data_IF_400759051979
#
_entry.id   IF_400759051979
#
_cell.length_a   1.000
_cell.length_b   1.000
_cell.length_c   1.000
_cell.angle_alpha   90.00
_cell.angle_beta   90.00
_cell.angle_gamma   90.00
#
_symmetry.space_group_name_H-M   'P 1'
#
loop_
_entity.id
_entity.type
_entity.pdbx_description
1 polymer ?
#
# COMPACT_ATOMS: atom_id res chain seq x y z
N UNK A 1 -22.90 4.10 -5.51
CA UNK A 1 -21.70 2.14 -5.86
C UNK A 1 -20.81 2.26 -5.50
N UNK A 2 -20.23 1.59 -4.62
CA UNK A 2 -19.13 1.18 -4.01
C UNK A 2 -17.94 0.57 -5.09
N UNK A 3 -16.55 1.39 -4.92
CA UNK A 3 -15.87 0.68 -5.99
C UNK A 3 -15.26 -0.21 -6.24
N UNK A 4 -14.56 -1.10 -7.28
CA UNK A 4 -14.22 -2.31 -7.17
C UNK A 4 -13.04 -2.34 -7.55
N UNK A 5 -12.23 -3.43 -7.07
CA UNK A 5 -10.61 -3.50 -7.67
C UNK A 5 -11.29 -4.40 -8.91
N UNK A 6 -9.62 -4.37 -9.39
CA UNK A 6 -9.60 -5.19 -11.18
C UNK A 6 -9.70 -7.30 -10.54
N UNK A 7 -9.96 -7.64 -9.00
CA UNK A 7 -10.23 -8.80 -8.70
C UNK A 7 -11.60 -9.06 -8.52
N UNK A 8 -12.14 -7.95 -8.40
CA UNK A 8 -13.84 -8.05 -7.82
C UNK A 8 -14.29 -9.33 -8.84
N UNK A 9 -14.41 -9.60 -9.50
CA UNK A 9 -14.92 -10.56 -10.25
C UNK A 9 -14.53 -11.77 -9.99
N UNK A 10 -13.29 -12.04 -9.67
CA UNK A 10 -12.44 -12.90 -8.92
C UNK A 10 -13.11 -13.73 -7.46
N UNK A 11 -13.22 -12.35 -7.03
CA UNK A 11 -14.20 -12.25 -5.58
C UNK A 11 -15.32 -13.55 -5.88
N UNK A 12 -16.22 -12.92 -6.75
CA UNK A 12 -17.74 -13.00 -6.84
C UNK A 12 -17.82 -14.60 -7.35
N UNK A 13 -16.79 -15.11 -7.99
CA UNK A 13 -16.65 -16.23 -8.49
C UNK A 13 -16.27 -17.18 -7.78
N UNK A 14 -15.78 -17.17 -6.73
CA UNK A 14 -14.62 -17.47 -5.57
C UNK A 14 -16.21 -17.31 -4.53
N UNK A 15 -16.99 -17.32 -4.26
CA UNK A 15 -17.84 -17.38 -3.44
C UNK A 15 -17.55 -15.96 -2.25
N UNK A 16 -16.59 -15.16 -2.81
CA UNK A 16 -16.81 -14.16 -1.74
C UNK A 16 -17.63 -13.80 -1.22
N UNK A 17 -17.44 -13.24 0.54
CA UNK A 17 -18.86 -12.76 1.14
C UNK A 17 -18.64 -11.03 0.42
N UNK A 18 -19.42 -10.37 -0.38
CA UNK A 18 -18.80 -8.81 -0.85
C UNK A 18 -19.85 -7.83 0.64
N UNK A 19 -18.85 -6.92 1.16
CA UNK A 19 -19.47 -6.09 1.70
C UNK A 19 -18.63 -4.47 1.59
N UNK A 20 -19.66 -3.25 1.41
CA UNK A 20 -18.81 -2.20 1.94
C UNK A 20 -17.57 -2.04 2.86
N UNK A 21 -16.62 -1.57 2.26
CA UNK A 21 -15.12 -1.83 3.21
C UNK A 21 -14.78 0.00 2.56
N UNK A 22 -15.12 1.10 3.33
CA UNK A 22 -14.28 2.22 3.01
C UNK A 22 -14.77 2.80 1.60
N UNK A 23 -15.67 2.35 1.01
CA UNK A 23 -16.91 2.56 -0.26
C UNK A 23 -15.76 1.57 -1.47
N UNK A 24 -15.04 0.74 -1.39
CA UNK A 24 -14.82 -0.23 -1.90
C UNK A 24 -16.02 -1.80 -1.31
N UNK A 25 -16.25 -2.31 -3.11
CA UNK A 25 -17.00 -3.91 -2.71
C UNK A 25 -15.86 -4.69 -2.77
N UNK A 26 -15.62 -5.24 -1.00
CA UNK A 26 -14.84 -6.24 -0.74
C UNK A 26 -15.15 -7.49 -0.39
N UNK A 27 -14.60 -8.54 -0.88
CA UNK A 27 -14.61 -10.07 0.38
C UNK A 27 -14.26 -9.86 1.65
N UNK A 28 -15.18 -9.72 2.50
CA UNK A 28 -14.86 -10.65 4.18
C UNK A 28 -14.32 -11.61 4.56
N UNK A 29 -14.85 -12.21 3.74
CA UNK A 29 -14.40 -14.00 3.56
C UNK A 29 -15.10 -14.61 2.23
N UNK A 30 -14.44 -16.20 2.66
CA UNK A 30 -14.92 -17.35 1.09
C UNK A 30 -15.20 -18.08 1.93
N UNK A 31 -15.50 -18.53 3.20
CA UNK A 31 -16.26 -19.33 3.89
C UNK A 31 -16.04 -18.99 5.18
N UNK A 32 -15.20 -19.26 5.84
CA UNK A 32 -15.01 -19.34 7.23
C UNK A 32 -13.74 -18.65 7.88
N UNK A 33 -13.67 -17.24 8.25
CA UNK A 33 -12.50 -16.08 8.71
C UNK A 33 -11.76 -17.23 9.98
N UNK A 34 -12.31 -17.94 10.49
CA UNK A 34 -11.28 -19.26 10.75
C UNK A 34 -10.67 -19.67 10.44
N UNK A 35 -11.25 -20.44 9.05
CA UNK A 35 -10.29 -21.56 8.37
C UNK A 35 -9.41 -20.21 7.86
N UNK A 36 -9.46 -18.88 7.22
CA UNK A 36 -8.61 -17.93 6.63
C UNK A 36 -7.41 -17.62 7.33
N UNK A 37 -8.29 -17.66 8.41
CA UNK A 37 -7.03 -17.25 9.83
C UNK A 37 -5.78 -18.77 9.84
N UNK A 38 -6.71 -19.37 9.62
CA UNK A 38 -5.62 -20.84 10.03
C UNK A 38 -4.84 -21.19 8.88
N UNK A 39 -5.50 -21.06 7.51
CA UNK A 39 -4.72 -20.99 6.43
C UNK A 39 -3.73 -20.62 6.66
N UNK A 40 -3.45 -19.18 6.59
CA UNK A 40 -2.30 -17.84 7.12
C UNK A 40 -1.40 -18.29 7.95
N UNK A 41 -1.73 -19.02 9.22
CA UNK A 41 -0.63 -19.20 9.94
C UNK A 41 0.15 -20.76 10.31
N UNK A 42 -1.10 -21.16 9.13
CA UNK A 42 0.19 -23.11 8.97
C UNK A 42 0.58 -23.25 7.24
N UNK A 43 0.24 -22.16 6.66
CA UNK A 43 0.48 -22.26 5.23
C UNK A 43 0.79 -20.83 4.30
N UNK A 44 -0.41 -20.97 3.76
CA UNK A 44 -0.12 -19.14 3.11
C UNK A 44 -1.62 -18.71 2.91
N UNK A 45 -2.24 -17.11 2.81
CA UNK A 45 -2.86 -16.90 2.26
C UNK A 45 -2.74 -15.45 1.47
N UNK A 46 -3.31 -15.45 0.27
CA UNK A 46 -3.60 -14.00 -0.54
C UNK A 46 -4.66 -13.30 -0.20
N UNK A 47 -4.76 -11.86 -0.19
CA UNK A 47 -5.51 -10.85 0.18
C UNK A 47 -5.35 -9.74 -1.13
N UNK A 48 -6.51 -9.60 -1.47
CA UNK A 48 -6.60 -8.28 -2.54
C UNK A 48 -6.61 -6.86 -1.90
N UNK A 49 -5.32 -5.97 -1.88
CA UNK A 49 -5.40 -4.90 -1.04
C UNK A 49 -5.15 -3.69 -1.89
N UNK A 50 -5.97 -3.93 -3.22
CA UNK A 50 -5.96 -2.74 -4.71
C UNK A 50 -6.80 -1.98 -3.85
N UNK A 51 -7.74 -1.99 -2.85
CA UNK A 51 -8.16 -0.80 -2.32
C UNK A 51 -7.18 0.32 -1.78
N UNK A 52 -6.20 0.05 -1.31
CA UNK A 52 -5.06 1.30 -1.14
C UNK A 52 -4.96 1.82 -2.09
N UNK A 53 -4.67 2.95 -1.53
CA UNK A 53 -3.90 3.86 -2.61
C UNK A 53 -2.43 4.10 -2.67
N UNK A 54 -2.13 3.97 -4.01
CA UNK A 54 -0.82 3.63 -3.86
C UNK A 54 -0.01 5.57 -4.53
N UNK A 55 0.87 6.22 -4.43
CA UNK A 55 1.07 7.50 -4.29
C UNK A 55 2.41 7.48 -4.89
N UNK A 56 2.71 8.11 -6.16
CA UNK A 56 4.66 7.86 -6.64
C UNK A 56 4.64 9.73 -6.09
N UNK A 57 5.95 9.80 -6.03
CA UNK A 57 6.37 11.28 -4.96
C UNK A 57 7.55 11.52 -6.42
N UNK A 58 7.53 12.44 -6.70
CA UNK A 58 8.92 12.52 -7.92
C UNK A 58 9.40 13.91 -7.62
N UNK A 59 10.49 14.31 -7.38
CA UNK A 59 10.84 16.05 -7.85
C UNK A 59 12.55 15.54 -6.74
N UNK A 60 13.55 17.07 -6.64
CA UNK A 60 14.73 17.04 -6.32
C UNK A 60 14.37 17.09 -4.64
N UNK A 61 13.48 17.46 -4.34
CA UNK A 61 13.10 17.97 -3.05
C UNK A 61 12.46 16.57 -1.89
N UNK A 62 12.29 15.72 -2.83
CA UNK A 62 11.06 14.53 -2.14
C UNK A 62 11.34 14.57 -0.66
N UNK A 63 12.56 13.68 -0.73
CA UNK A 63 13.45 13.44 0.78
C UNK A 63 13.11 14.78 1.96
N UNK A 64 13.26 16.01 1.48
CA UNK A 64 13.09 16.79 2.66
C UNK A 64 11.34 17.28 2.63
N UNK A 65 10.69 17.34 1.80
CA UNK A 65 9.06 17.20 1.99
C UNK A 65 8.51 16.01 2.49
N UNK A 66 9.20 14.61 2.26
CA UNK A 66 8.86 14.06 3.14
C UNK A 66 9.26 13.84 4.93
N UNK A 67 10.25 14.31 4.56
CA UNK A 67 10.68 14.54 6.30
C UNK A 67 10.13 15.87 6.76
N UNK A 68 9.02 16.57 6.16
CA UNK A 68 8.23 17.59 6.60
C UNK A 68 7.51 16.89 7.03
N UNK A 69 6.42 15.87 6.76
CA UNK A 69 5.03 15.47 6.64
C UNK A 69 5.31 14.37 7.30
N UNK A 70 6.48 13.35 8.00
CA UNK A 70 6.28 12.15 7.91
C UNK A 70 7.08 11.88 9.62
N UNK A 71 6.14 11.21 10.78
CA UNK A 71 6.84 11.25 11.71
C UNK A 71 8.22 9.76 11.80
N UNK A 72 8.83 9.48 11.23
CA UNK A 72 9.82 8.99 10.82
C UNK A 72 10.66 9.34 9.70
N UNK A 73 11.98 8.98 9.91
CA UNK A 73 12.64 9.60 8.64
C UNK A 73 13.09 8.53 7.56
N UNK A 74 12.73 9.28 6.05
CA UNK A 74 12.97 8.22 5.39
C UNK A 74 14.45 8.36 4.84
N UNK A 75 15.55 9.57 5.31
CA UNK A 75 16.88 8.91 4.90
C UNK A 75 17.26 7.42 5.63
N UNK A 76 16.34 6.60 6.24
CA UNK A 76 16.84 5.74 6.43
C UNK A 76 17.14 4.93 5.72
N UNK A 77 16.39 4.86 4.62
CA UNK A 77 15.71 4.04 3.08
C UNK A 77 17.54 4.40 2.65
N UNK A 78 18.21 3.77 3.09
CA UNK A 78 20.10 3.36 2.26
C UNK A 78 19.90 3.16 0.98
N UNK A 79 18.94 2.02 0.74
CA UNK A 79 19.54 1.47 -1.02
C UNK A 79 17.58 1.36 -1.49
N UNK A 80 17.47 1.77 -2.78
CA UNK A 80 16.33 1.59 -3.62
C UNK A 80 15.95 -0.39 -3.40
N UNK A 81 14.14 0.48 -3.05
CA UNK A 81 13.49 -1.07 -3.09
C UNK A 81 13.09 -1.58 -1.39
N UNK A 82 14.11 -0.51 -0.41
CA UNK A 82 14.14 -0.55 0.73
C UNK A 82 12.01 0.12 1.82
N UNK A 83 11.73 -0.10 2.21
CA UNK A 83 10.38 0.21 2.90
C UNK A 83 10.92 1.11 4.12
N UNK A 84 9.81 2.06 4.84
CA UNK A 84 9.32 2.46 6.28
C UNK A 84 8.28 2.62 6.18
N UNK A 85 8.02 2.51 7.61
CA UNK A 85 6.47 2.41 8.41
C UNK A 85 6.64 4.07 8.56
N UNK A 86 5.54 4.56 9.15
CA UNK A 86 5.48 5.66 9.78
C UNK A 86 3.51 6.01 9.54
N UNK A 87 4.06 7.30 10.19
CA UNK A 87 2.62 8.35 10.21
C UNK A 87 3.04 9.89 9.61
N UNK A 88 1.86 9.83 8.92
CA UNK A 88 1.41 10.98 7.90
C UNK A 88 0.76 12.44 9.33
N UNK A 89 1.81 13.71 9.88
CA UNK A 89 0.72 14.25 11.03
C UNK A 89 0.66 15.86 10.31
N UNK A 90 -0.12 16.26 11.34
CA UNK A 90 -0.78 17.77 11.02
C UNK A 90 0.32 18.33 11.72
N UNK A 91 -0.07 20.19 11.67
CA UNK A 91 0.41 20.79 11.88
C UNK A 91 0.59 20.99 13.49
N UNK A 92 -0.03 20.42 13.88
CA UNK A 92 -0.39 20.05 15.76
C UNK A 92 0.53 18.62 16.32
N UNK A 93 0.88 17.72 15.16
CA UNK A 93 1.45 16.72 15.42
C UNK A 93 0.35 15.51 15.86
N UNK A 94 -1.18 15.58 15.17
CA UNK A 94 -2.32 14.82 15.34
C UNK A 94 -1.78 13.92 13.92
N UNK A 95 -1.81 13.04 14.20
CA UNK A 95 -2.33 11.93 12.98
C UNK A 95 -3.31 11.68 12.52
N UNK A 96 -2.60 12.21 10.58
CA UNK A 96 -3.51 11.72 9.93
C UNK A 96 -3.63 10.37 9.15
N UNK A 97 -2.86 9.92 9.03
CA UNK A 97 -2.96 8.59 8.56
C UNK A 97 -1.63 7.52 9.18
N UNK A 98 -1.78 6.52 8.63
CA UNK A 98 -0.38 5.72 8.84
C UNK A 98 0.28 4.60 7.48
N UNK A 99 1.00 4.99 7.38
CA UNK A 99 1.94 4.69 6.01
C UNK A 99 2.70 3.88 5.71
N UNK A 100 2.98 3.14 4.25
CA UNK A 100 4.21 2.97 3.88
C UNK A 100 5.26 3.34 2.72
N UNK A 101 6.37 4.38 3.47
CA UNK A 101 7.32 4.64 2.24
C UNK A 101 8.21 3.40 1.25
N UNK A 102 8.55 3.83 0.17
CA UNK A 102 9.33 3.07 -0.46
C UNK A 102 9.91 4.01 -0.93
N UNK A 103 11.53 3.49 -0.85
CA UNK A 103 12.27 4.61 -2.07
C UNK A 103 12.64 3.64 -3.25
N UNK A 104 12.57 4.39 -4.71
CA UNK A 104 12.59 3.78 -5.69
C UNK A 104 14.00 4.27 -6.15
N UNK A 105 14.73 4.75 -5.77
CA UNK A 105 16.22 5.34 -6.53
C UNK A 105 15.90 6.90 -7.20
N UNK A 106 16.90 7.58 -7.48
CA UNK A 106 16.61 8.14 -7.79
C UNK A 106 15.91 9.78 -7.22
N UNK A 107 15.44 9.61 -5.72
CA UNK A 107 14.75 10.75 -5.27
C UNK A 107 13.33 10.38 -5.43
N UNK A 108 13.46 9.72 -5.87
CA UNK A 108 11.76 9.02 -6.24
C UNK A 108 11.16 7.97 -5.42
N UNK A 109 9.93 8.61 -4.62
CA UNK A 109 9.41 7.74 -3.24
C UNK A 109 7.92 7.44 -4.18
N UNK A 110 7.56 6.03 -3.47
CA UNK A 110 6.14 5.44 -3.15
C UNK A 110 5.16 5.60 -2.44
N UNK A 111 4.56 5.75 -1.60
CA UNK A 111 3.48 5.98 -0.54
C UNK A 111 2.69 4.88 -0.82
N UNK A 112 2.25 3.62 0.37
CA UNK A 112 0.49 3.35 0.39
C UNK A 112 -0.30 3.69 1.54
N UNK A 113 -0.86 4.43 1.01
CA UNK A 113 -1.88 5.32 2.13
C UNK A 113 -3.23 4.32 2.21
N UNK A 114 -4.07 4.33 3.64
CA UNK A 114 -5.10 3.48 3.71
C UNK A 114 -6.26 3.75 3.08
N UNK A 115 -7.05 2.96 2.33
CA UNK A 115 -8.38 3.02 1.62
C UNK A 115 -9.59 4.29 1.89
N UNK A 116 -9.58 4.18 3.41
CA UNK A 116 -10.64 5.20 4.13
C UNK A 116 -10.20 6.89 4.32
N UNK A 117 -8.79 6.93 4.35
CA UNK A 117 -8.24 8.25 4.24
C UNK A 117 -7.44 8.89 2.86
N UNK A 118 -8.08 8.20 1.50
CA UNK A 118 -7.31 8.44 0.39
C UNK A 118 -7.50 10.44 -0.40
N UNK A 119 -9.24 10.39 0.45
CA UNK A 119 -8.81 11.87 -0.71
C UNK A 119 -8.53 12.97 0.35
N UNK A 120 -8.32 12.82 1.73
CA UNK A 120 -7.77 13.45 2.72
C UNK A 120 -5.89 13.43 2.57
N UNK A 121 -5.68 12.24 2.52
CA UNK A 121 -4.35 11.84 2.01
C UNK A 121 -3.82 12.87 0.97
N UNK A 122 -4.52 12.25 -0.03
CA UNK A 122 -3.70 13.21 -1.37
C UNK A 122 -4.16 14.43 -1.47
N UNK A 123 -5.23 15.29 -0.99
CA UNK A 123 -5.76 16.66 -0.41
C UNK A 123 -4.01 17.58 0.22
N UNK A 124 -3.93 16.80 1.45
CA UNK A 124 -2.79 16.51 2.48
C UNK A 124 -1.29 16.91 1.39
N UNK A 125 -1.10 15.86 1.11
CA UNK A 125 0.41 15.48 0.03
C UNK A 125 0.38 16.94 -0.82
N UNK A 126 -0.95 16.98 -1.80
CA UNK A 126 -0.88 18.26 -2.71
C UNK A 126 -0.69 19.22 -1.77
N UNK A 127 -1.47 19.90 -1.00
CA UNK A 127 -0.85 21.22 -0.30
C UNK A 127 0.09 21.57 -0.27
N UNK A 128 0.73 20.55 0.31
CA UNK A 128 2.69 20.91 0.62
C UNK A 128 3.13 20.62 -0.36
N UNK A 129 3.14 20.18 -1.46
CA UNK A 129 4.29 19.49 -2.34
C UNK A 129 4.55 20.61 -2.90
N UNK A 130 3.65 21.81 -3.51
CA UNK A 130 4.08 22.76 -4.19
C UNK A 130 5.55 23.76 -3.69
N UNK A 131 5.17 23.98 -2.47
CA UNK A 131 6.80 24.38 -1.54
C UNK A 131 8.05 23.87 -1.74
N UNK A 132 8.09 22.36 -1.98
CA UNK A 132 9.37 21.69 -2.68
C UNK A 132 9.49 21.50 -4.26
N UNK A 133 8.09 21.64 -4.56
CA UNK A 133 8.39 21.21 -6.34
C UNK A 133 8.24 19.85 -6.43
N UNK A 134 7.01 19.27 -5.25
CA UNK A 134 6.65 17.73 -5.61
C UNK A 134 6.02 17.21 -6.59
N UNK A 135 6.40 16.91 -7.34
CA UNK A 135 5.11 15.78 -7.97
C UNK A 135 4.37 15.15 -7.49
N UNK A 136 3.11 15.02 -7.27
CA UNK A 136 2.25 14.05 -6.46
C UNK A 136 1.31 13.12 -7.54
N UNK A 137 1.21 12.11 -8.13
CA UNK A 137 0.97 11.12 -8.80
C UNK A 137 0.46 9.97 -8.38
N UNK A 138 -1.36 10.12 -7.86
CA UNK A 138 -1.93 9.33 -7.82
C UNK A 138 -1.79 7.88 -8.69
N UNK A 139 -1.66 6.58 -8.26
CA UNK A 139 -1.15 5.38 -9.19
C UNK A 139 -2.32 4.02 -9.40
N UNK A 140 -3.69 4.83 -9.81
CA UNK A 140 -4.50 4.29 -10.25
C UNK A 140 -4.90 2.43 -10.89
N UNK A 141 -3.67 3.37 -11.52
CA UNK A 141 -3.77 1.95 -12.89
C UNK A 141 -2.78 0.50 -12.08
N UNK A 142 -2.30 0.37 -10.71
CA UNK A 142 -1.70 -0.47 -9.98
C UNK A 142 -2.74 -0.85 -9.61
N UNK A 143 -2.48 -2.32 -9.25
CA UNK A 143 -3.01 -3.76 -8.07
C UNK A 143 -2.20 -4.17 -7.48
N UNK A 144 -2.93 -4.18 -5.88
CA UNK A 144 -1.66 -5.28 -5.20
C UNK A 144 -2.37 -6.07 -4.54
N UNK A 145 -1.48 -7.15 -4.26
CA UNK A 145 -1.80 -8.56 -3.57
C UNK A 145 -0.93 -8.66 -2.46
N UNK A 146 -1.13 -9.13 -1.58
CA UNK A 146 -0.78 -9.59 -0.20
C UNK A 146 -0.66 -11.01 -0.12
N UNK A 147 0.35 -11.35 -0.02
CA UNK A 147 0.41 -13.53 0.64
C UNK A 147 1.30 -13.30 1.45
N UNK A 148 0.68 -13.53 2.52
CA UNK A 148 1.13 -13.73 3.71
C UNK A 148 1.28 -15.33 4.42
N UNK A 149 1.81 -15.74 5.10
CA UNK A 149 2.12 -16.71 5.81
C UNK A 149 3.53 -17.39 6.02
N UNK A 150 3.72 -18.72 6.23
CA UNK A 150 4.98 -19.33 6.57
C UNK A 150 5.33 -20.00 5.13
N UNK A 151 4.21 -20.25 4.19
CA UNK A 151 4.74 -20.70 2.70
C UNK A 151 4.74 -19.60 1.71
N UNK A 152 3.96 -18.70 2.24
CA UNK A 152 3.86 -17.19 1.65
C UNK A 152 5.10 -17.02 0.53
N UNK A 153 6.31 -17.16 0.90
CA UNK A 153 7.15 -16.77 0.30
C UNK A 153 7.84 -17.70 -1.15
N UNK A 154 7.75 -19.09 -0.74
CA UNK A 154 8.03 -20.02 -1.28
C UNK A 154 6.83 -19.90 -2.27
N UNK A 155 5.41 -20.22 -2.06
CA UNK A 155 4.37 -20.05 -3.56
C UNK A 155 4.71 -18.80 -4.17
N UNK A 156 4.91 -17.55 -3.64
CA UNK A 156 4.84 -16.62 -4.62
C UNK A 156 5.74 -15.99 -5.26
N UNK A 157 7.25 -16.58 -5.08
CA UNK A 157 8.39 -16.63 -5.87
C UNK A 157 7.97 -17.73 -7.51
N UNK A 158 7.71 -18.94 -7.53
CA UNK A 158 7.15 -19.15 -8.71
C UNK A 158 6.12 -18.89 -9.20
N UNK A 159 5.51 -17.53 -8.78
CA UNK A 159 4.59 -16.64 -9.87
C UNK A 159 5.81 -15.33 -10.25
N UNK A 160 6.62 -15.39 -9.90
CA UNK A 160 7.14 -14.21 -9.77
C UNK A 160 8.15 -14.11 -11.61
N UNK A 161 8.49 -13.43 -11.64
CA UNK A 161 9.53 -12.78 -13.12
C UNK A 161 10.99 -13.41 -12.75
N UNK A 162 11.65 -14.14 -13.64
CA UNK A 162 13.24 -14.19 -13.74
C UNK A 162 13.35 -12.84 -13.19
N UNK A 163 14.98 -13.24 -12.15
CA UNK A 163 15.73 -12.10 -11.47
C UNK A 163 15.17 -11.54 -10.33
N UNK A 164 14.02 -11.58 -10.01
CA UNK A 164 13.76 -10.52 -8.55
C UNK A 164 14.37 -12.05 -7.60
N UNK A 165 15.40 -11.35 -6.75
CA UNK A 165 15.70 -11.97 -5.37
C UNK A 165 14.88 -12.16 -4.93
N UNK A 166 14.72 -13.22 -4.49
CA UNK A 166 13.38 -13.93 -3.61
C UNK A 166 14.80 -14.40 -2.10
N UNK A 167 15.66 -14.68 -2.07
CA UNK A 167 16.40 -14.49 -0.90
C UNK A 167 16.55 -14.30 0.43
N UNK A 168 16.20 -13.00 0.86
CA UNK A 168 15.79 -12.79 1.86
C UNK A 168 16.90 -12.35 3.17
#
# INVERSE_FOLDING_TARGET
MTRQTPLHQEHVEAGGRMVDFAGWDMPVHYGSQIDEHNAVRTGAGMFDVSHMTVVDLAGEQTQAYLQRLLANDVAKLDSPGRALYTCMLNERGGVIDDLIVYWRGDGNYRLVVNAATREKDLAWLRQHADAFSVAVTERDDLAMIAVQGPDARRIAADCLPAGIDTSG
#
